data_IF_144114823608
#
_entry.id   IF_144114823608
#
_cell.length_a   1.000
_cell.length_b   1.000
_cell.length_c   1.000
_cell.angle_alpha   90.00
_cell.angle_beta   90.00
_cell.angle_gamma   90.00
#
_symmetry.space_group_name_H-M   'P 1'
#
loop_
_entity.id
_entity.type
_entity.pdbx_description
1 polymer ?
#
# COMPACT_ATOMS: atom_id res chain seq x y z
N UNK A 1 -2.81 19.38 -10.53
CA UNK A 1 -1.57 19.47 -10.51
C UNK A 1 -0.71 18.10 -9.82
N UNK A 2 -1.48 18.00 -8.74
CA UNK A 2 -1.06 16.85 -7.86
C UNK A 2 -1.42 15.67 -8.51
N UNK A 3 -2.69 15.26 -8.94
CA UNK A 3 -2.55 13.95 -9.74
C UNK A 3 -1.59 13.37 -10.93
N UNK A 4 -1.30 14.71 -11.75
CA UNK A 4 -0.57 14.58 -12.75
C UNK A 4 0.82 13.58 -12.26
N UNK A 5 1.49 14.36 -11.01
CA UNK A 5 2.78 14.26 -10.60
C UNK A 5 2.60 12.53 -10.33
N UNK A 6 1.61 12.37 -9.45
CA UNK A 6 1.43 10.60 -9.00
C UNK A 6 1.25 9.89 -9.98
N UNK A 7 0.38 10.35 -11.40
CA UNK A 7 0.29 9.58 -12.27
C UNK A 7 2.08 8.83 -13.40
N UNK A 8 3.17 9.97 -12.69
CA UNK A 8 3.92 9.79 -13.12
C UNK A 8 5.63 8.80 -11.99
N UNK A 9 4.71 8.57 -10.98
CA UNK A 9 5.55 7.59 -9.92
C UNK A 9 4.94 6.32 -10.53
N UNK A 10 6.18 5.01 -10.52
CA UNK A 10 5.85 3.84 -10.51
C UNK A 10 6.63 3.43 -9.26
N UNK A 11 6.01 1.86 -9.24
CA UNK A 11 6.95 0.43 -7.80
C UNK A 11 6.95 -0.26 -8.50
N UNK A 12 7.80 -0.69 -7.76
CA UNK A 12 8.26 -2.44 -8.65
C UNK A 12 7.35 -3.48 -8.10
N UNK A 13 6.89 -4.46 -9.59
CA UNK A 13 5.95 -5.30 -9.36
C UNK A 13 6.66 -6.48 -9.64
N UNK A 14 7.18 -7.90 -8.73
CA UNK A 14 7.31 -8.90 -9.63
C UNK A 14 5.96 -9.60 -9.80
N UNK A 15 5.40 -10.45 -10.30
CA UNK A 15 4.40 -11.05 -10.82
C UNK A 15 4.31 -12.70 -10.68
N UNK A 16 3.92 -13.41 -10.36
CA UNK A 16 3.61 -14.93 -10.82
C UNK A 16 4.90 -15.31 -10.33
N UNK A 17 5.45 -15.06 -9.03
CA UNK A 17 6.68 -15.43 -7.90
C UNK A 17 6.03 -16.82 -7.44
N UNK A 18 6.81 -17.62 -7.62
CA UNK A 18 6.55 -19.36 -6.63
C UNK A 18 7.18 -18.71 -5.07
N UNK A 19 6.24 -19.49 -4.18
CA UNK A 19 6.52 -19.26 -2.61
C UNK A 19 7.25 -20.67 -2.46
N UNK A 20 8.82 -20.12 -1.92
CA UNK A 20 9.88 -21.64 -1.92
C UNK A 20 9.66 -22.42 -0.48
N UNK A 21 8.94 -21.62 0.52
CA UNK A 21 8.89 -21.71 1.73
C UNK A 21 8.57 -23.43 2.28
N UNK A 22 8.79 -24.51 3.07
CA UNK A 22 8.26 -25.63 3.44
C UNK A 22 7.47 -25.53 3.81
N UNK A 23 6.11 -26.25 3.68
CA UNK A 23 5.02 -26.55 3.94
C UNK A 23 3.73 -25.87 2.86
N UNK A 24 4.50 -24.97 2.17
CA UNK A 24 3.11 -24.02 0.86
C UNK A 24 2.90 -24.97 -0.60
N UNK A 25 1.92 -25.09 -0.61
CA UNK A 25 1.37 -25.72 -1.87
C UNK A 25 2.90 -25.52 -2.98
N UNK A 26 2.85 -26.06 -4.05
CA UNK A 26 3.85 -26.34 -5.37
C UNK A 26 3.45 -25.38 -6.53
N UNK A 27 1.82 -25.02 -6.29
CA UNK A 27 1.41 -24.50 -7.14
C UNK A 27 0.92 -23.19 -6.39
N UNK A 28 1.64 -22.46 -5.21
CA UNK A 28 1.36 -21.32 -4.17
C UNK A 28 2.17 -20.09 -5.16
N UNK A 29 1.75 -19.63 -6.13
CA UNK A 29 2.60 -18.24 -6.73
C UNK A 29 1.63 -16.76 -5.73
N UNK A 30 2.52 -15.86 -5.89
CA UNK A 30 2.14 -14.28 -5.33
C UNK A 30 3.03 -13.28 -5.98
N UNK A 31 1.91 -12.19 -6.34
CA UNK A 31 2.61 -10.55 -6.83
C UNK A 31 3.54 -10.24 -5.73
N UNK A 32 3.95 -9.53 -6.08
CA UNK A 32 4.77 -8.28 -4.30
C UNK A 32 5.14 -7.10 -5.41
N UNK A 33 4.29 -6.31 -4.94
CA UNK A 33 4.61 -4.68 -4.77
C UNK A 33 5.19 -4.14 -3.96
N UNK A 34 6.47 -3.98 -4.35
CA UNK A 34 7.64 -3.23 -3.72
C UNK A 34 7.63 -1.87 -3.95
N UNK A 35 7.14 -1.20 -2.61
CA UNK A 35 6.75 0.60 -2.53
C UNK A 35 8.01 0.60 -1.89
N UNK A 36 7.94 1.79 -1.90
CA UNK A 36 9.24 2.43 -1.14
C UNK A 36 8.54 3.77 -0.58
N UNK A 37 8.22 4.82 0.64
CA UNK A 37 7.75 5.64 1.58
C UNK A 37 9.12 6.61 1.26
N UNK A 38 9.07 8.02 1.65
CA UNK A 38 10.04 8.88 2.11
C UNK A 38 10.67 8.72 3.56
N UNK A 39 12.29 8.26 3.85
CA UNK A 39 12.47 8.60 4.93
C UNK A 39 12.66 9.88 5.60
N UNK A 40 11.41 10.36 6.18
CA UNK A 40 11.06 11.53 6.26
C UNK A 40 11.87 11.55 8.31
N UNK A 41 11.88 10.55 8.82
CA UNK A 41 13.03 10.26 10.28
C UNK A 41 14.22 10.87 10.42
N UNK A 42 15.05 10.41 9.00
CA UNK A 42 16.32 10.26 8.42
C UNK A 42 16.87 12.00 8.31
N UNK A 43 15.77 13.21 8.40
CA UNK A 43 16.17 14.54 7.85
C UNK A 43 15.70 15.23 9.20
N UNK A 44 16.72 16.34 9.20
CA UNK A 44 16.43 17.06 10.54
C UNK A 44 15.42 18.36 9.85
N UNK A 45 14.81 18.49 9.11
CA UNK A 45 13.93 19.35 9.06
C UNK A 45 12.74 19.38 9.61
N UNK A 46 11.36 20.04 9.95
CA UNK A 46 10.41 19.61 10.57
C UNK A 46 9.54 18.92 9.63
N UNK A 47 8.98 17.87 10.44
CA UNK A 47 8.41 16.72 9.66
C UNK A 47 7.11 16.78 8.94
N UNK A 48 6.36 18.28 9.25
CA UNK A 48 5.42 19.03 8.46
C UNK A 48 5.69 18.90 7.30
N UNK A 49 7.25 19.75 6.52
CA UNK A 49 7.24 20.17 5.66
C UNK A 49 7.21 19.20 4.29
N UNK A 50 7.53 17.29 4.97
CA UNK A 50 7.39 16.80 4.01
C UNK A 50 5.97 15.95 3.90
N UNK A 51 5.38 16.72 4.29
CA UNK A 51 3.61 16.21 4.39
C UNK A 51 2.99 15.96 2.91
N UNK A 52 3.20 17.03 2.20
CA UNK A 52 2.84 17.66 0.78
C UNK A 52 3.96 16.37 -0.06
N UNK A 53 4.95 15.93 0.02
CA UNK A 53 6.17 14.99 -0.81
C UNK A 53 5.76 13.19 -0.28
N UNK A 54 5.58 13.67 0.69
CA UNK A 54 5.49 12.25 1.77
C UNK A 54 3.60 11.76 1.11
N UNK A 55 2.89 12.47 1.20
CA UNK A 55 1.56 12.09 0.83
C UNK A 55 1.53 11.78 -0.67
N UNK A 56 2.20 12.43 -1.56
CA UNK A 56 2.26 12.13 -3.04
C UNK A 56 2.70 10.81 -3.36
N UNK A 57 3.81 10.54 -2.67
CA UNK A 57 4.69 8.90 -2.78
C UNK A 57 3.79 7.94 -2.24
N UNK A 58 3.12 8.07 -0.97
CA UNK A 58 2.25 7.17 -0.48
C UNK A 58 0.82 7.06 -1.11
N UNK A 59 -0.02 8.45 -1.41
CA UNK A 59 -1.23 7.84 -2.70
C UNK A 59 -1.12 7.09 -3.77
N UNK A 60 0.70 7.70 -4.39
CA UNK A 60 0.84 6.78 -5.69
C UNK A 60 1.44 5.16 -5.39
N UNK A 61 1.81 5.14 -4.13
CA UNK A 61 2.26 3.57 -3.98
C UNK A 61 1.06 2.69 -3.32
N UNK A 62 -0.11 3.44 -2.55
CA UNK A 62 -1.30 2.41 -2.18
C UNK A 62 -1.96 2.33 -3.83
N UNK A 63 -2.03 3.46 -4.48
CA UNK A 63 -3.06 2.81 -5.48
C UNK A 63 -2.51 2.49 -6.83
N UNK A 64 -1.33 2.15 -6.94
CA UNK A 64 -0.80 1.82 -7.60
C UNK A 64 -0.66 0.04 -7.32
N UNK A 65 -0.27 -0.51 -5.80
CA UNK A 65 -0.68 -1.46 -5.40
C UNK A 65 -1.96 -2.42 -5.40
N UNK A 66 -3.02 -1.36 -5.55
CA UNK A 66 -4.24 -1.96 -5.20
C UNK A 66 -5.11 -2.09 -6.88
N UNK A 67 -4.39 -1.49 -7.72
CA UNK A 67 -4.79 -1.53 -8.97
C UNK A 67 -3.85 -3.04 -9.95
N UNK A 68 -2.35 -3.58 -9.09
CA UNK A 68 -2.19 -4.14 -9.56
C UNK A 68 -2.86 -5.23 -8.74
N UNK A 69 -3.30 -5.16 -7.96
CA UNK A 69 -4.45 -6.09 -7.34
C UNK A 69 -5.48 -6.21 -8.14
N UNK A 70 -6.06 -5.12 -8.77
CA UNK A 70 -7.61 -5.81 -9.54
C UNK A 70 -7.14 -6.41 -11.04
N UNK A 71 -5.56 -5.99 -11.58
CA UNK A 71 -5.38 -6.75 -12.51
C UNK A 71 -4.81 -8.36 -12.51
N UNK A 72 -4.16 -8.39 -11.20
CA UNK A 72 -3.83 -9.97 -11.14
C UNK A 72 -5.19 -10.21 -10.58
N UNK A 73 -6.56 -9.77 -9.71
CA UNK A 73 -7.69 -10.80 -9.77
C UNK A 73 -8.40 -11.00 -11.05
N UNK A 74 -8.24 -9.75 -11.96
CA UNK A 74 -9.03 -9.97 -13.62
C UNK A 74 -8.23 -11.36 -14.39
N UNK A 75 -7.23 -11.21 -13.57
CA UNK A 75 -6.10 -12.70 -14.25
C UNK A 75 -6.22 -13.87 -13.59
N UNK A 76 -6.46 -14.18 -12.30
CA UNK A 76 -6.38 -15.14 -11.32
C UNK A 76 -7.72 -15.65 -10.77
N UNK A 77 -8.52 -14.91 -10.53
CA UNK A 77 -9.36 -14.58 -10.05
C UNK A 77 -9.27 -14.61 -8.37
N UNK A 78 -7.77 -14.52 -8.10
CA UNK A 78 -7.73 -14.30 -6.53
C UNK A 78 -8.14 -12.79 -6.17
N UNK A 79 -8.75 -12.60 -5.28
CA UNK A 79 -9.21 -10.67 -5.02
C UNK A 79 -8.65 -10.26 -3.57
N UNK A 80 -7.66 -10.95 -3.02
CA UNK A 80 -6.78 -10.80 -1.94
C UNK A 80 -6.21 -10.07 -2.19
N UNK A 81 -5.53 -9.05 -1.45
CA UNK A 81 -4.54 -7.85 -1.73
C UNK A 81 -4.00 -7.93 -0.30
N UNK A 82 -3.04 -7.76 0.09
CA UNK A 82 -2.32 -7.96 2.03
C UNK A 82 -1.30 -6.44 1.43
N UNK A 83 -1.66 -5.47 2.06
CA UNK A 83 -1.12 -4.18 2.64
C UNK A 83 -0.62 -4.05 3.97
N UNK A 84 0.76 -3.10 3.83
CA UNK A 84 1.42 -2.63 5.01
C UNK A 84 1.05 -1.12 5.35
N UNK A 85 1.34 -0.97 6.63
CA UNK A 85 1.55 0.76 6.68
C UNK A 85 3.36 1.04 6.62
N UNK A 86 3.18 1.35 4.94
CA UNK A 86 4.17 1.74 4.10
C UNK A 86 4.64 3.16 4.70
N UNK A 87 6.18 3.03 5.14
CA UNK A 87 6.80 4.20 5.98
C UNK A 87 6.67 4.67 7.58
N UNK A 88 5.17 3.91 8.00
CA UNK A 88 5.05 4.06 9.39
C UNK A 88 5.91 3.61 10.13
N UNK A 89 7.15 3.32 10.09
CA UNK A 89 8.29 2.50 10.64
C UNK A 89 9.49 2.94 11.02
N UNK A 90 10.81 2.92 10.24
CA UNK A 90 11.73 3.66 10.52
C UNK A 90 11.49 4.72 9.72
N UNK A 91 11.51 5.06 9.16
CA UNK A 91 11.09 5.83 8.27
C UNK A 91 10.43 7.05 8.54
N UNK A 92 9.27 6.65 9.68
CA UNK A 92 8.50 7.95 10.27
C UNK A 92 7.70 8.83 9.70
N UNK A 93 6.85 8.06 8.82
CA UNK A 93 5.69 8.93 8.12
C UNK A 93 5.14 9.06 8.97
N UNK A 94 3.99 9.78 8.66
CA UNK A 94 2.73 10.46 9.92
C UNK A 94 1.71 9.26 9.81
N UNK A 95 1.06 8.62 10.78
CA UNK A 95 0.19 7.74 10.83
C UNK A 95 -1.10 8.67 9.66
N UNK A 96 -1.81 9.28 10.06
CA UNK A 96 -2.94 10.10 9.20
C UNK A 96 -2.13 10.38 7.89
N UNK A 97 -1.13 10.49 7.44
CA UNK A 97 -1.10 10.28 5.96
C UNK A 97 -0.97 9.07 5.27
N UNK A 98 -0.54 8.16 6.34
CA UNK A 98 -0.77 6.73 5.37
C UNK A 98 -2.02 6.35 5.80
N UNK A 99 -3.05 6.76 6.33
CA UNK A 99 -4.62 6.35 6.20
C UNK A 99 -5.22 7.09 5.80
N UNK A 100 -4.44 8.12 5.42
CA UNK A 100 -5.63 9.44 4.18
C UNK A 100 -5.46 8.61 2.81
N UNK A 101 -4.05 8.09 2.68
CA UNK A 101 -3.77 7.68 1.48
C UNK A 101 -4.06 6.33 0.74
N UNK A 102 -4.09 5.49 2.02
CA UNK A 102 -4.95 3.98 1.67
C UNK A 102 -6.62 4.54 1.67
N UNK A 103 -7.01 5.55 2.23
CA UNK A 103 -8.72 5.75 2.33
C UNK A 103 -8.84 5.92 0.68
N UNK A 104 -7.83 7.15 -0.15
CA UNK A 104 -8.34 7.58 -1.30
C UNK A 104 -8.05 6.50 -2.00
N UNK A 105 -7.11 5.07 -2.17
CA UNK A 105 -6.63 4.16 -2.64
C UNK A 105 -7.88 3.01 -2.68
N UNK A 106 -8.06 2.56 -1.89
CA UNK A 106 -9.81 1.83 -1.70
C UNK A 106 -10.87 2.30 -2.33
N UNK A 107 -11.35 3.87 -1.91
CA UNK A 107 -12.20 4.31 -2.49
C UNK A 107 -11.87 4.40 -4.41
N UNK A 108 -10.81 4.63 -4.87
CA UNK A 108 -10.75 4.38 -6.09
C UNK A 108 -11.00 2.92 -6.70
N UNK A 109 -10.82 2.06 -6.02
CA UNK A 109 -11.36 0.35 -6.57
C UNK A 109 -12.55 -0.22 -5.57
N UNK A 110 -13.12 0.72 -5.35
CA UNK A 110 -14.21 -0.34 -4.20
C UNK A 110 -15.32 -0.45 -5.43
N UNK A 111 -15.56 -0.31 -6.42
CA UNK A 111 -16.22 -1.06 -7.62
C UNK A 111 -15.46 -2.46 -8.00
N UNK A 112 -14.45 -2.73 -7.26
CA UNK A 112 -13.91 -4.24 -7.60
C UNK A 112 -14.12 -4.98 -6.45
N UNK A 113 -14.18 -6.02 -6.65
CA UNK A 113 -14.09 -7.39 -5.65
C UNK A 113 -12.85 -7.56 -4.81
N UNK A 114 -12.18 -6.80 -4.74
CA UNK A 114 -11.03 -6.95 -3.70
C UNK A 114 -10.99 -7.16 -2.37
N UNK A 115 -10.47 -8.53 -1.53
CA UNK A 115 -10.46 -8.62 -0.33
C UNK A 115 -8.87 -8.03 0.06
N UNK A 116 -9.36 -6.68 0.37
CA UNK A 116 -8.19 -5.86 1.41
C UNK A 116 -7.79 -6.23 2.65
N UNK A 117 -6.35 -7.13 3.04
CA UNK A 117 -6.22 -7.32 4.04
C UNK A 117 -4.96 -6.48 4.60
N UNK A 118 -5.25 -5.69 5.91
CA UNK A 118 -4.42 -4.76 6.29
C UNK A 118 -3.48 -5.73 7.58
N UNK A 119 -2.17 -5.94 6.82
CA UNK A 119 -0.52 -6.41 7.75
C UNK A 119 0.07 -5.76 8.56
N UNK A 120 -0.26 -5.91 9.64
CA UNK A 120 0.57 -5.22 10.69
C UNK A 120 1.61 -6.05 11.57
N UNK A 121 2.47 -5.45 11.83
CA UNK A 121 3.58 -6.59 13.10
C UNK A 121 3.41 -5.25 14.34
N UNK A 122 3.06 -6.27 15.78
CA UNK A 122 2.94 -6.33 17.21
C UNK A 122 1.63 -4.98 17.23
N UNK A 123 1.33 -4.49 17.17
CA UNK A 123 -0.03 -3.40 16.99
C UNK A 123 -0.35 -2.90 15.94
N UNK A 124 -2.30 -3.12 15.80
CA UNK A 124 -2.11 -2.59 14.87
C UNK A 124 -3.08 -0.77 15.34
N UNK A 125 -2.92 0.05 15.01
CA UNK A 125 -3.24 1.35 15.30
C UNK A 125 -4.72 1.79 14.87
N UNK A 126 -5.45 2.19 16.18
CA UNK A 126 -6.85 2.63 16.44
C UNK A 126 -7.82 3.61 14.80
N UNK A 127 -6.52 3.94 14.27
CA UNK A 127 -6.67 4.62 13.03
C UNK A 127 -7.09 3.99 11.94
N UNK A 128 -6.54 2.39 12.20
CA UNK A 128 -6.38 1.30 10.69
C UNK A 128 -8.10 0.56 11.32
N UNK A 129 -8.30 0.45 12.50
CA UNK A 129 -9.69 -0.31 12.82
C UNK A 129 -10.84 0.58 12.22
N UNK A 130 -10.55 2.17 12.53
CA UNK A 130 -11.64 2.79 12.12
C UNK A 130 -11.67 3.00 10.71
N UNK A 131 -10.70 2.82 10.06
CA UNK A 131 -10.51 2.40 8.32
C UNK A 131 -11.31 1.45 7.54
N UNK A 132 -11.34 0.51 8.58
CA UNK A 132 -11.37 -0.90 8.55
C UNK A 132 -13.60 -0.86 8.53
N UNK A 133 -13.72 -0.25 9.11
CA UNK A 133 -15.23 0.10 9.79
C UNK A 133 -15.65 0.88 8.45
N UNK A 134 -14.72 1.65 7.65
CA UNK A 134 -15.38 2.03 6.46
C UNK A 134 -15.62 1.77 5.38
N UNK A 135 -15.45 0.32 5.25
CA UNK A 135 -15.46 -0.50 3.58
C UNK A 135 -16.01 -1.70 3.99
#
# INVERSE_FOLDING_TARGET
>A
MRDRLRQELRIGLHSDTEVTIPGVPEDQFVSQALCSALPVAYNSSPREDWAPFASLVLEASYEATLLAGVLNYRLTGNPRVYVTMVGGGAFGNETGWIISALRRALYLVSHHNLEVMFVSYRHTPAALYSLIEEF
#
